data_IF_845166842788
#
_entry.id   IF_845166842788
#
_cell.length_a   1.000
_cell.length_b   1.000
_cell.length_c   1.000
_cell.angle_alpha   90.00
_cell.angle_beta   90.00
_cell.angle_gamma   90.00
#
_symmetry.space_group_name_H-M   'P 1'
#
loop_
_entity.id
_entity.type
_entity.pdbx_description
1 polymer ?
#
# COMPACT_ATOMS: atom_id res chain seq x y z
N UNK A 1 -24.60 -20.44 33.94
CA UNK A 1 -22.77 -20.03 33.29
C UNK A 1 -22.92 -18.68 32.58
N UNK A 2 -22.17 -17.45 32.55
CA UNK A 2 -22.34 -16.61 32.29
C UNK A 2 -22.63 -16.36 30.56
N UNK A 3 -23.48 -16.44 29.91
CA UNK A 3 -23.47 -16.16 28.61
C UNK A 3 -22.31 -15.73 27.91
N UNK A 4 -21.17 -15.78 27.14
CA UNK A 4 -20.32 -15.12 27.26
C UNK A 4 -20.50 -14.25 25.46
N UNK A 5 -20.22 -12.97 25.50
CA UNK A 5 -20.60 -11.87 24.62
C UNK A 5 -19.49 -11.43 23.84
N UNK A 6 -19.48 -11.40 22.14
CA UNK A 6 -18.21 -11.07 22.21
C UNK A 6 -18.65 -9.61 21.01
N UNK A 7 -17.74 -8.82 21.15
CA UNK A 7 -18.15 -7.27 20.61
C UNK A 7 -16.76 -6.73 19.79
N UNK A 8 -16.93 -6.02 18.37
CA UNK A 8 -15.94 -5.48 17.54
C UNK A 8 -16.09 -4.34 17.22
N UNK A 9 -15.41 -3.02 17.04
CA UNK A 9 -15.53 -1.73 17.07
C UNK A 9 -15.69 -1.16 18.39
N UNK A 10 -15.65 0.19 17.89
CA UNK A 10 -15.92 1.11 19.08
C UNK A 10 -16.56 2.10 18.83
N UNK A 11 -17.75 2.35 20.33
CA UNK A 11 -19.12 3.42 20.22
C UNK A 11 -18.10 4.93 19.81
N UNK A 12 -17.17 5.34 20.23
CA UNK A 12 -17.20 6.49 20.16
C UNK A 12 -16.34 6.96 18.44
N UNK A 13 -16.25 5.91 17.85
CA UNK A 13 -15.46 6.02 16.68
C UNK A 13 -16.59 6.53 15.56
N UNK A 14 -16.53 7.49 14.94
CA UNK A 14 -17.21 8.06 13.42
C UNK A 14 -16.91 7.03 12.79
N UNK A 15 -18.28 7.11 11.67
CA UNK A 15 -18.32 6.05 10.31
C UNK A 15 -17.79 4.67 10.60
N UNK A 16 -18.39 4.28 11.94
CA UNK A 16 -17.97 2.51 12.13
C UNK A 16 -19.15 2.43 12.48
N UNK A 17 -18.94 0.81 12.70
CA UNK A 17 -19.90 0.05 13.75
C UNK A 17 -19.75 -0.53 14.48
N UNK A 18 -20.32 -1.19 15.53
CA UNK A 18 -20.11 -1.80 17.25
C UNK A 18 -21.03 -2.75 16.80
N UNK A 19 -20.63 -3.96 16.94
CA UNK A 19 -21.14 -5.13 16.48
C UNK A 19 -20.92 -5.88 17.77
N UNK A 20 -21.98 -6.89 18.37
CA UNK A 20 -21.70 -7.55 19.82
C UNK A 20 -22.89 -8.87 19.61
N UNK A 21 -22.30 -9.88 19.46
CA UNK A 21 -22.50 -10.93 19.24
C UNK A 21 -22.71 -12.02 20.65
N UNK A 22 -23.52 -12.50 20.87
CA UNK A 22 -24.08 -13.46 22.06
C UNK A 22 -24.60 -14.62 21.68
N UNK A 23 -23.85 -15.63 21.41
CA UNK A 23 -24.18 -17.27 21.03
C UNK A 23 -25.57 -17.67 21.96
N UNK A 24 -26.18 -18.67 21.09
CA UNK A 24 -26.82 -19.49 22.16
C UNK A 24 -26.91 -20.87 21.19
N UNK A 25 -27.16 -21.79 22.05
CA UNK A 25 -27.34 -23.27 21.21
C UNK A 25 -28.62 -23.79 21.12
N UNK A 26 -29.93 -23.20 20.98
CA UNK A 26 -30.85 -23.14 20.35
C UNK A 26 -31.85 -21.45 20.18
N UNK A 27 -32.94 -22.17 19.83
CA UNK A 27 -33.82 -20.50 19.35
C UNK A 27 -33.83 -20.12 17.68
N UNK A 28 -34.43 -18.84 18.01
CA UNK A 28 -33.74 -18.30 16.63
C UNK A 28 -32.51 -17.04 16.77
N UNK A 29 -32.06 -16.76 15.50
CA UNK A 29 -31.13 -15.46 16.21
C UNK A 29 -32.22 -14.30 15.88
N UNK A 30 -31.63 -13.20 17.04
CA UNK A 30 -32.84 -12.24 17.14
C UNK A 30 -31.75 -11.12 17.30
N UNK A 31 -31.72 -9.79 16.04
CA UNK A 31 -31.09 -8.98 15.40
C UNK A 31 -32.05 -7.69 16.11
N UNK A 32 -30.99 -6.85 16.89
CA UNK A 32 -31.05 -5.36 17.39
C UNK A 32 -30.15 -4.57 16.35
N UNK A 33 -30.86 -3.08 16.22
CA UNK A 33 -30.07 -2.60 15.26
C UNK A 33 -30.23 -0.73 15.93
N UNK A 34 -29.12 -0.24 16.52
CA UNK A 34 -29.54 0.92 16.62
C UNK A 34 -29.03 1.93 15.63
N UNK A 35 -29.62 2.53 15.23
CA UNK A 35 -28.98 3.51 14.25
C UNK A 35 -29.72 5.03 13.86
N UNK A 36 -28.85 5.70 13.55
CA UNK A 36 -29.42 7.23 13.25
C UNK A 36 -30.11 7.81 12.07
N UNK A 37 -29.30 7.09 11.08
CA UNK A 37 -29.89 6.71 10.01
C UNK A 37 -30.91 5.66 9.64
N UNK A 38 -31.35 4.88 10.34
CA UNK A 38 -32.83 4.43 10.28
C UNK A 38 -33.40 4.84 9.05
N UNK A 39 -34.17 5.69 9.46
CA UNK A 39 -35.11 6.05 7.86
C UNK A 39 -34.68 6.01 6.57
N UNK A 40 -33.27 6.17 6.34
CA UNK A 40 -32.77 5.90 4.99
C UNK A 40 -32.38 4.60 4.77
N UNK A 41 -31.64 4.04 5.91
CA UNK A 41 -31.02 2.65 5.47
C UNK A 41 -31.63 1.09 6.35
N UNK A 42 -32.26 1.11 7.19
CA UNK A 42 -33.40 -0.11 8.35
C UNK A 42 -33.10 -1.04 7.10
N UNK A 43 -33.98 -1.32 5.83
CA UNK A 43 -33.81 -2.18 5.39
C UNK A 43 -33.19 -3.01 5.06
N UNK A 44 -31.74 -2.02 4.05
CA UNK A 44 -30.24 -2.82 3.86
C UNK A 44 -29.32 -2.92 5.14
N UNK A 45 -29.84 -2.32 6.50
CA UNK A 45 -28.77 -3.06 7.43
C UNK A 45 -29.02 -4.16 7.80
N UNK A 46 -30.59 -4.82 7.40
CA UNK A 46 -31.38 -5.81 8.33
C UNK A 46 -30.40 -6.57 6.99
N UNK A 47 -31.16 -6.76 5.73
CA UNK A 47 -30.23 -7.21 4.53
C UNK A 47 -28.86 -7.72 4.99
N UNK A 48 -28.13 -6.56 5.20
CA UNK A 48 -26.57 -7.12 5.29
C UNK A 48 -25.88 -8.13 6.47
N UNK A 49 -26.96 -7.65 7.69
CA UNK A 49 -27.38 -8.70 8.74
C UNK A 49 -27.45 -9.73 8.41
N UNK A 50 -27.91 -10.03 7.98
CA UNK A 50 -29.52 -11.41 7.77
C UNK A 50 -28.45 -11.97 6.49
N UNK A 51 -28.09 -11.52 5.46
CA UNK A 51 -27.03 -12.07 4.87
C UNK A 51 -25.58 -12.66 5.54
N UNK A 52 -25.01 -11.64 6.12
CA UNK A 52 -23.52 -12.07 6.75
C UNK A 52 -24.06 -13.22 7.87
N UNK A 53 -24.93 -13.35 8.66
CA UNK A 53 -25.22 -14.24 9.25
C UNK A 53 -25.30 -16.02 8.49
N UNK A 54 -26.63 -15.38 7.61
CA UNK A 54 -26.63 -16.42 7.24
C UNK A 54 -25.12 -17.22 5.79
N UNK A 55 -24.57 -16.52 5.76
CA UNK A 55 -22.91 -16.98 5.00
C UNK A 55 -22.11 -17.77 5.84
N UNK A 56 -22.12 -16.90 7.25
CA UNK A 56 -21.47 -17.66 8.13
C UNK A 56 -22.10 -18.88 9.17
N UNK A 57 -23.73 -19.63 8.46
CA UNK A 57 -24.15 -20.75 9.44
C UNK A 57 -24.14 -20.38 11.01
N UNK A 58 -24.88 -18.92 10.97
CA UNK A 58 -25.52 -18.53 12.04
C UNK A 58 -26.97 -18.26 12.83
N UNK A 59 -27.79 -19.16 12.83
CA UNK A 59 -29.09 -18.99 12.88
C UNK A 59 -29.52 -18.89 14.81
N UNK A 60 -29.25 -19.13 15.37
CA UNK A 60 -29.32 -19.19 16.89
C UNK A 60 -28.22 -17.75 17.63
N UNK A 61 -28.87 -17.58 18.75
CA UNK A 61 -28.30 -16.31 19.53
C UNK A 61 -29.10 -14.86 19.57
N UNK A 62 -28.41 -13.69 19.11
CA UNK A 62 -28.37 -12.49 19.96
C UNK A 62 -27.44 -11.07 19.34
N UNK A 63 -27.80 -10.85 18.18
CA UNK A 63 -26.99 -10.00 17.48
C UNK A 63 -27.07 -8.27 17.48
N UNK A 64 -26.34 -7.45 18.17
CA UNK A 64 -27.04 -6.14 18.45
C UNK A 64 -25.70 -5.48 17.69
N UNK A 65 -26.26 -4.11 16.64
CA UNK A 65 -25.36 -3.71 16.09
C UNK A 65 -25.87 -2.01 16.14
N UNK A 66 -25.05 -1.20 16.46
CA UNK A 66 -24.78 0.32 16.83
C UNK A 66 -24.23 0.75 15.48
N UNK A 67 -24.88 1.99 14.92
CA UNK A 67 -24.50 2.46 13.68
C UNK A 67 -23.94 3.71 14.15
N UNK A 68 -22.57 3.84 13.93
CA UNK A 68 -22.06 5.61 13.77
C UNK A 68 -21.65 6.09 12.50
N UNK A 69 -22.17 5.91 11.73
CA UNK A 69 -22.36 6.27 10.30
C UNK A 69 -21.53 5.77 9.10
N UNK A 70 -21.48 4.22 9.57
CA UNK A 70 -20.06 3.34 8.84
C UNK A 70 -21.04 2.46 7.63
N UNK A 71 -20.06 1.81 6.97
CA UNK A 71 -20.21 1.35 5.28
C UNK A 71 -20.60 0.00 5.76
N UNK A 72 -21.08 -0.51 4.48
CA UNK A 72 -22.18 -2.15 4.49
C UNK A 72 -20.90 -3.10 4.90
N UNK A 73 -19.68 -2.68 3.86
CA UNK A 73 -18.71 -3.74 3.75
C UNK A 73 -18.07 -3.73 5.51
N UNK A 74 -17.96 -2.27 6.23
CA UNK A 74 -17.34 -2.33 7.79
C UNK A 74 -18.20 -3.67 8.29
N UNK A 75 -19.92 -3.48 8.20
CA UNK A 75 -20.91 -3.91 9.07
C UNK A 75 -20.56 -5.40 8.98
N UNK A 76 -20.96 -6.34 7.66
CA UNK A 76 -20.01 -7.35 7.32
C UNK A 76 -19.09 -7.93 7.89
N UNK A 77 -17.76 -7.30 7.93
CA UNK A 77 -16.65 -7.59 8.39
C UNK A 77 -16.57 -7.45 10.02
N UNK A 78 -17.07 -6.29 10.43
CA UNK A 78 -17.55 -6.56 11.89
C UNK A 78 -18.46 -7.55 12.89
N UNK A 79 -19.58 -8.29 12.49
CA UNK A 79 -20.23 -9.59 12.16
C UNK A 79 -19.28 -10.51 12.07
N UNK A 80 -18.94 -10.58 11.16
CA UNK A 80 -17.62 -12.09 11.09
C UNK A 80 -16.87 -11.85 11.85
N UNK A 81 -16.52 -10.97 12.10
CA UNK A 81 -14.96 -10.64 13.38
C UNK A 81 -15.50 -11.50 14.76
N UNK A 82 -16.94 -11.13 14.93
CA UNK A 82 -17.38 -11.02 15.94
C UNK A 82 -18.11 -12.63 16.20
N UNK A 83 -18.87 -13.07 15.27
CA UNK A 83 -19.08 -14.64 15.22
C UNK A 83 -17.46 -15.63 14.67
N UNK A 84 -16.77 -14.98 14.23
CA UNK A 84 -15.15 -16.05 14.39
C UNK A 84 -14.63 -15.66 15.46
N UNK A 85 -14.49 -15.46 16.58
CA UNK A 85 -14.38 -14.62 17.43
C UNK A 85 -15.27 -15.44 18.63
N UNK A 86 -16.44 -15.92 18.68
CA UNK A 86 -17.19 -16.63 19.29
C UNK A 86 -17.27 -18.30 19.27
N UNK A 87 -16.80 -18.90 17.45
CA UNK A 87 -16.48 -19.72 16.96
C UNK A 87 -15.18 -20.04 16.50
N UNK A 88 -13.92 -19.60 16.88
CA UNK A 88 -12.60 -20.01 16.33
C UNK A 88 -12.36 -20.82 14.64
N UNK A 89 -12.88 -21.66 15.16
CA UNK A 89 -13.11 -22.74 14.20
C UNK A 89 -13.64 -22.91 12.66
N UNK A 90 -14.65 -22.09 12.69
CA UNK A 90 -15.30 -21.41 11.56
C UNK A 90 -14.53 -21.14 10.30
N UNK A 91 -14.66 -21.85 9.38
CA UNK A 91 -14.20 -21.66 7.94
C UNK A 91 -14.84 -20.77 7.04
N UNK A 92 -16.30 -20.52 7.33
CA UNK A 92 -17.58 -19.78 6.83
C UNK A 92 -16.77 -17.98 6.41
N UNK A 93 -16.82 -18.21 5.46
CA UNK A 93 -16.60 -16.23 5.15
C UNK A 93 -17.74 -15.23 4.54
N UNK A 94 -18.15 -14.04 4.95
CA UNK A 94 -18.91 -13.70 4.03
C UNK A 94 -18.19 -12.47 3.64
N UNK A 95 -18.09 -12.38 2.47
CA UNK A 95 -18.23 -11.69 1.41
C UNK A 95 -18.57 -10.61 0.79
N UNK A 96 -18.44 -9.32 0.31
CA UNK A 96 -19.90 -7.93 -0.22
C UNK A 96 -18.83 -8.18 -2.30
N UNK A 97 -19.69 -8.57 -2.56
CA UNK A 97 -19.85 -8.20 -3.88
C UNK A 97 -18.64 -7.77 -4.49
N UNK A 98 -17.74 -8.53 -5.54
CA UNK A 98 -16.51 -8.14 -5.37
C UNK A 98 -16.99 -7.10 -7.23
N UNK A 99 -16.88 -5.47 -6.90
CA UNK A 99 -17.25 -4.59 -8.04
C UNK A 99 -15.89 -4.82 -9.22
N UNK A 100 -16.91 -4.62 -10.23
CA UNK A 100 -15.69 -4.42 -11.26
C UNK A 100 -14.99 -3.17 -11.43
N UNK A 101 -15.80 -2.18 -11.02
CA UNK A 101 -14.21 -1.21 -10.58
C UNK A 101 -12.86 -1.12 -9.79
N UNK A 102 -13.21 -2.53 -8.72
CA UNK A 102 -11.76 -2.85 -7.89
C UNK A 102 -11.16 -3.83 -8.54
N UNK A 103 -11.28 -4.63 -9.90
CA UNK A 103 -10.77 -5.65 -10.69
C UNK A 103 -9.49 -4.64 -11.57
N UNK A 104 -9.31 -3.83 -11.08
CA UNK A 104 -8.15 -3.06 -12.52
C UNK A 104 -7.12 -4.09 -12.02
N UNK A 105 -5.97 -3.76 -12.77
CA UNK A 105 -4.74 -4.38 -12.71
C UNK A 105 -3.61 -3.34 -12.33
N UNK A 106 -2.64 -4.06 -11.56
CA UNK A 106 -1.00 -3.23 -11.85
C UNK A 106 0.09 -3.77 -12.72
N UNK A 107 1.26 -2.88 -12.95
CA UNK A 107 2.71 -3.28 -13.45
C UNK A 107 3.50 -3.42 -12.79
N UNK A 108 4.65 -3.94 -12.71
CA UNK A 108 5.75 -4.16 -11.83
C UNK A 108 6.70 -2.63 -12.30
N UNK A 109 6.54 -2.28 -13.46
CA UNK A 109 7.16 -0.82 -13.70
C UNK A 109 6.60 0.34 -13.36
N UNK A 110 5.12 0.52 -12.99
CA UNK A 110 4.56 1.88 -12.56
C UNK A 110 5.27 2.37 -11.67
N UNK A 111 5.05 3.93 -11.84
CA UNK A 111 5.58 4.71 -10.64
C UNK A 111 5.20 4.20 -9.21
N UNK A 112 5.47 4.46 -8.51
CA UNK A 112 5.31 4.79 -7.04
C UNK A 112 5.81 5.94 -6.22
N UNK A 113 5.93 7.15 -6.68
CA UNK A 113 6.42 8.52 -6.18
C UNK A 113 6.06 8.83 -5.02
N UNK A 114 4.52 8.36 -4.55
CA UNK A 114 3.86 8.56 -3.79
C UNK A 114 2.89 7.60 -2.78
N UNK A 115 3.02 7.00 -2.01
CA UNK A 115 1.98 6.26 -1.67
C UNK A 115 1.85 6.58 0.05
N UNK A 116 0.21 6.23 -0.14
CA UNK A 116 -0.44 6.81 1.13
C UNK A 116 -1.06 5.58 2.00
N UNK A 117 -0.18 5.40 3.10
CA UNK A 117 -0.63 4.82 4.10
C UNK A 117 -1.90 5.20 5.05
N UNK A 118 -2.78 4.30 5.50
CA UNK A 118 -4.26 3.97 5.79
C UNK A 118 -4.24 3.12 6.87
N UNK A 119 -4.51 3.43 8.04
CA UNK A 119 -4.88 2.39 8.88
C UNK A 119 -5.98 1.41 8.49
N UNK A 120 -5.65 0.35 8.50
CA UNK A 120 -6.68 -0.94 7.95
C UNK A 120 -7.88 -1.15 8.57
N UNK A 121 -8.18 -0.49 9.62
CA UNK A 121 -9.19 -0.57 10.54
C UNK A 121 -9.99 0.51 10.74
N UNK A 122 -9.51 1.81 9.71
CA UNK A 122 -10.04 3.37 9.74
C UNK A 122 -11.07 3.42 8.26
N UNK A 123 -11.62 2.68 8.11
CA UNK A 123 -12.65 2.36 6.50
C UNK A 123 -12.71 3.77 5.93
N UNK A 124 -13.24 4.93 6.84
CA UNK A 124 -13.76 6.39 6.59
C UNK A 124 -12.32 6.76 6.12
N UNK A 125 -11.16 6.50 6.58
CA UNK A 125 -10.01 7.05 5.68
C UNK A 125 -9.19 6.54 4.43
N UNK A 126 -10.44 5.21 3.90
CA UNK A 126 -10.51 4.57 2.53
C UNK A 126 -11.00 5.20 1.51
N UNK A 127 -12.96 5.40 1.82
CA UNK A 127 -13.48 6.26 1.24
C UNK A 127 -13.06 7.31 -0.02
N UNK A 128 -11.73 8.02 0.60
CA UNK A 128 -11.84 8.96 -0.42
C UNK A 128 -10.54 9.31 -0.79
N UNK A 129 -9.83 8.18 -0.35
CA UNK A 129 -8.59 8.14 -0.68
C UNK A 129 -8.00 7.94 -2.41
N UNK A 130 -8.33 7.60 -3.15
CA UNK A 130 -8.19 7.38 -4.55
C UNK A 130 -8.50 8.78 -5.03
N UNK A 131 -9.38 10.03 -4.63
CA UNK A 131 -9.83 11.16 -5.27
C UNK A 131 -8.70 12.18 -5.04
N UNK A 132 -8.01 11.71 -4.34
CA UNK A 132 -6.67 12.56 -4.47
C UNK A 132 -5.26 12.09 -5.37
N UNK A 133 -5.71 11.13 -6.11
CA UNK A 133 -4.47 10.78 -7.06
C UNK A 133 -3.45 10.27 -6.41
N UNK A 134 -2.86 9.53 -6.01
CA UNK A 134 -1.91 8.88 -5.29
C UNK A 134 -1.61 7.87 -6.04
N UNK A 135 -0.31 7.58 -6.34
CA UNK A 135 0.01 6.33 -7.08
C UNK A 135 0.29 4.76 -6.51
N UNK A 136 -0.05 5.00 -5.47
CA UNK A 136 -0.35 4.13 -4.62
C UNK A 136 -1.54 4.06 -3.18
N UNK A 137 -1.79 3.01 -2.56
CA UNK A 137 -2.46 3.40 -1.21
C UNK A 137 -2.05 2.23 -0.55
N UNK A 138 -1.95 2.46 1.02
CA UNK A 138 -1.37 1.41 1.47
C UNK A 138 -2.40 0.90 2.35
N UNK A 139 -2.82 0.16 2.80
CA UNK A 139 -3.90 -0.57 3.82
C UNK A 139 -3.36 -1.39 4.61
N UNK A 140 -2.69 -0.71 5.51
CA UNK A 140 -1.64 -1.28 6.50
C UNK A 140 -2.71 -2.04 7.98
N UNK A 141 -2.24 -3.33 7.76
CA UNK A 141 -2.26 -4.08 9.02
C UNK A 141 -1.74 -4.04 9.97
N UNK A 142 -0.46 -3.11 9.75
CA UNK A 142 1.25 -3.77 11.24
C UNK A 142 0.96 -2.39 12.32
N UNK A 143 1.36 -1.42 12.28
CA UNK A 143 2.01 -0.53 13.20
C UNK A 143 0.73 0.10 13.57
N UNK A 144 0.03 0.40 12.52
CA UNK A 144 -1.29 1.43 12.80
C UNK A 144 -2.53 0.87 13.29
N UNK A 145 -2.29 -0.26 13.38
CA UNK A 145 -3.02 -1.29 13.87
C UNK A 145 -3.24 -1.85 15.22
N UNK A 146 -4.07 -1.94 16.58
CA UNK A 146 -3.55 -2.19 17.61
C UNK A 146 -3.82 -3.69 17.26
N UNK A 147 -2.97 -4.16 18.56
CA UNK A 147 -3.23 -5.86 18.85
C UNK A 147 -4.88 -6.70 18.82
N UNK A 148 -5.65 -5.95 19.38
CA UNK A 148 -7.01 -6.22 19.89
C UNK A 148 -8.06 -6.21 18.17
N UNK A 149 -7.31 -5.47 17.48
CA UNK A 149 -8.47 -5.08 16.59
C UNK A 149 -7.79 -5.33 14.87
N UNK A 150 -6.32 -6.66 14.91
CA UNK A 150 -5.61 -7.01 13.71
C UNK A 150 -6.97 -8.05 13.07
N UNK A 151 -7.56 -8.55 13.97
CA UNK A 151 -8.37 -9.87 13.58
C UNK A 151 -9.92 -8.71 12.47
N UNK A 152 -10.34 -8.11 12.92
CA UNK A 152 -11.26 -7.43 12.25
C UNK A 152 -10.50 -6.29 11.02
N UNK A 153 -9.55 -5.86 11.28
CA UNK A 153 -8.81 -4.91 10.29
C UNK A 153 -8.68 -5.89 9.27
N UNK A 154 -8.17 -6.80 8.98
CA UNK A 154 -8.07 -8.27 7.75
C UNK A 154 -9.40 -8.12 7.32
N UNK A 155 -10.43 -8.81 7.98
CA UNK A 155 -11.96 -8.53 7.06
C UNK A 155 -12.00 -7.44 6.93
N UNK A 156 -11.40 -6.01 7.34
CA UNK A 156 -11.99 -4.98 6.68
C UNK A 156 -11.28 -4.41 5.37
N UNK A 157 -9.68 -5.00 5.43
CA UNK A 157 -9.08 -4.33 4.18
C UNK A 157 -9.63 -5.89 3.04
N UNK A 158 -10.14 -6.57 3.74
CA UNK A 158 -10.28 -7.62 2.52
C UNK A 158 -11.72 -6.88 2.35
N UNK A 159 -12.61 -6.61 2.85
CA UNK A 159 -13.65 -6.20 2.11
C UNK A 159 -13.36 -5.31 1.79
N UNK A 160 -12.88 -3.97 1.91
CA UNK A 160 -12.20 -2.91 0.92
C UNK A 160 -12.02 -3.48 -0.26
N UNK A 161 -10.90 -4.26 -0.25
CA UNK A 161 -10.42 -4.66 -1.55
C UNK A 161 -11.29 -5.38 -2.67
N UNK A 162 -12.62 -5.74 -2.46
CA UNK A 162 -13.26 -5.90 -3.22
C UNK A 162 -14.47 -4.95 -3.51
N UNK A 163 -14.51 -3.89 -2.85
CA UNK A 163 -15.89 -2.50 -2.88
C UNK A 163 -15.28 -1.36 -2.95
N UNK A 164 -14.19 -1.27 -3.18
CA UNK A 164 -13.38 0.41 -2.84
C UNK A 164 -12.91 0.52 -4.41
N UNK A 165 -13.31 1.97 -5.18
CA UNK A 165 -12.53 2.25 -5.95
C UNK A 165 -11.25 3.24 -5.59
N UNK A 166 -10.35 2.74 -5.89
CA UNK A 166 -8.82 3.82 -6.15
C UNK A 166 -8.84 4.55 -6.52
N UNK A 167 -9.66 4.90 -7.72
CA UNK A 167 -9.39 5.14 -9.13
C UNK A 167 -7.98 5.00 -9.99
N UNK A 168 -7.52 3.99 -9.94
CA UNK A 168 -6.40 3.57 -10.39
C UNK A 168 -4.86 3.31 -10.03
N UNK A 169 -5.15 3.55 -8.28
CA UNK A 169 -4.38 3.73 -7.48
C UNK A 169 -3.69 2.16 -7.15
N UNK A 170 -2.31 2.35 -7.25
CA UNK A 170 -2.07 0.47 -7.18
C UNK A 170 -2.35 0.07 -4.82
N UNK A 171 -2.72 -0.83 -5.63
CA UNK A 171 -3.55 -1.30 -3.95
C UNK A 171 -2.49 -2.27 -3.51
N UNK A 172 -2.49 -1.56 -2.20
CA UNK A 172 -1.04 -2.09 -1.33
C UNK A 172 -1.66 -2.74 -0.56
N UNK A 173 -1.12 -3.80 0.50
CA UNK A 173 -1.32 -3.94 1.94
C UNK A 173 -0.08 -3.80 2.82
N UNK A 174 0.40 -3.43 4.12
CA UNK A 174 1.05 -3.76 4.39
C UNK A 174 0.84 -4.98 5.88
N UNK A 175 1.91 -5.94 5.45
CA UNK A 175 0.52 -7.10 6.62
C UNK A 175 1.61 -7.76 8.00
N UNK A 176 1.27 -7.95 8.45
CA UNK A 176 2.49 -7.94 9.78
C UNK A 176 3.48 -8.32 9.61
N UNK A 177 4.64 -8.84 10.97
CA UNK A 177 5.50 -9.95 10.58
C UNK A 177 5.07 -11.64 11.14
N UNK A 178 5.65 -11.78 10.40
CA UNK A 178 5.73 -13.73 11.08
C UNK A 178 4.11 -14.26 10.90
N UNK A 179 3.65 -15.07 11.56
CA UNK A 179 2.86 -15.67 11.85
C UNK A 179 1.34 -14.93 11.64
N UNK A 180 1.19 -13.75 11.83
CA UNK A 180 0.04 -13.02 11.59
C UNK A 180 0.35 -12.07 10.26
N UNK A 181 0.88 -11.80 9.53
CA UNK A 181 1.47 -11.78 7.93
C UNK A 181 0.93 -12.82 7.87
N UNK A 182 1.17 -14.20 7.75
CA UNK A 182 0.79 -15.16 6.86
C UNK A 182 -0.71 -15.23 6.86
N UNK A 183 -1.06 -15.31 7.99
CA UNK A 183 -2.87 -14.96 8.10
C UNK A 183 -3.45 -13.73 6.91
N UNK A 184 -2.74 -12.67 7.19
CA UNK A 184 -3.28 -11.45 6.23
C UNK A 184 -3.22 -11.46 5.21
N UNK A 185 -2.06 -12.44 4.27
CA UNK A 185 -1.82 -13.14 2.79
C UNK A 185 -3.15 -13.76 2.65
N UNK A 186 -3.74 -15.06 3.41
CA UNK A 186 -4.40 -15.75 3.07
C UNK A 186 -6.20 -14.99 2.65
N UNK A 187 -5.79 -13.56 3.49
CA UNK A 187 -7.18 -13.00 3.26
C UNK A 187 -7.09 -12.13 2.10
N UNK A 188 -6.33 -11.76 1.90
CA UNK A 188 -6.01 -10.50 0.83
C UNK A 188 -5.44 -10.86 -0.66
N UNK A 189 -4.93 -11.58 -0.70
CA UNK A 189 -4.29 -11.79 -2.06
C UNK A 189 -5.33 -12.82 -3.06
N UNK A 190 -6.51 -13.24 -2.59
CA UNK A 190 -7.89 -13.70 -3.35
C UNK A 190 -8.43 -12.34 -3.79
N UNK A 191 -8.33 -11.52 -3.47
CA UNK A 191 -9.17 -10.08 -3.26
C UNK A 191 -8.46 -8.80 -4.29
N UNK A 192 -7.38 -9.10 -4.97
CA UNK A 192 -6.69 -8.32 -6.06
C UNK A 192 -6.44 -7.39 -5.42
N UNK A 193 -5.22 -7.36 -4.39
CA UNK A 193 -4.06 -6.63 -4.02
C UNK A 193 -3.19 -7.05 -5.06
N UNK A 194 -2.87 -5.78 -5.19
CA UNK A 194 -1.78 -6.02 -6.23
C UNK A 194 -0.14 -5.81 -5.81
N UNK A 195 0.10 -5.28 -4.49
CA UNK A 195 1.30 -5.80 -4.03
C UNK A 195 2.15 -5.75 -2.26
N UNK A 196 1.95 -6.57 -1.71
CA UNK A 196 2.36 -6.70 -0.63
C UNK A 196 3.47 -6.02 0.19
N UNK A 197 3.65 -5.06 0.90
CA UNK A 197 4.44 -4.50 1.78
C UNK A 197 4.93 -5.61 2.73
N UNK A 198 6.13 -6.08 2.69
CA UNK A 198 6.50 -6.87 4.01
C UNK A 198 7.79 -6.23 5.35
N UNK A 199 6.98 -6.29 6.18
CA UNK A 199 7.72 -5.23 7.40
C UNK A 199 9.30 -5.93 7.95
N UNK A 200 9.67 -4.92 8.65
CA UNK A 200 11.17 -5.77 9.04
C UNK A 200 11.55 -6.94 8.66
N UNK A 201 12.12 -6.88 7.32
CA UNK A 201 12.88 -7.97 6.62
C UNK A 201 14.44 -7.64 6.73
N UNK A 202 14.91 -8.87 6.87
CA UNK A 202 16.31 -8.62 7.63
C UNK A 202 17.02 -9.55 7.10
N UNK A 203 16.74 -10.39 6.25
CA UNK A 203 16.96 -11.78 5.54
C UNK A 203 16.39 -12.33 4.05
N UNK A 204 16.99 -12.33 2.60
CA UNK A 204 16.33 -12.94 1.52
C UNK A 204 15.63 -13.96 1.78
N UNK A 205 15.56 -14.80 2.90
CA UNK A 205 15.06 -15.97 2.76
C UNK A 205 13.43 -15.69 3.94
N UNK A 206 13.31 -14.78 4.73
CA UNK A 206 12.42 -14.05 5.16
C UNK A 206 11.31 -13.63 3.88
N UNK A 207 11.77 -12.77 2.45
CA UNK A 207 11.12 -12.36 1.72
C UNK A 207 10.60 -13.52 1.06
N UNK A 208 11.46 -14.88 0.44
CA UNK A 208 11.81 -15.98 -0.24
C UNK A 208 10.09 -16.64 0.28
N UNK A 209 10.07 -17.13 1.68
CA UNK A 209 9.14 -17.62 1.89
C UNK A 209 7.48 -17.10 1.72
N UNK A 210 7.68 -15.51 2.07
CA UNK A 210 6.47 -15.16 1.72
C UNK A 210 6.14 -14.73 0.33
N UNK A 211 6.69 -14.58 -0.54
CA UNK A 211 6.65 -14.83 -1.88
C UNK A 211 6.35 -16.09 -2.22
N UNK A 212 6.25 -17.29 -1.36
CA UNK A 212 5.95 -18.94 -1.71
C UNK A 212 4.56 -19.10 -1.82
N UNK A 213 4.33 -18.69 -0.08
CA UNK A 213 3.12 -18.55 0.29
C UNK A 213 2.07 -17.88 -0.60
N UNK A 214 2.55 -16.31 -1.16
CA UNK A 214 1.81 -15.83 -2.05
C UNK A 214 1.38 -17.18 -3.23
N UNK A 215 2.38 -17.44 -3.73
CA UNK A 215 2.01 -18.01 -5.10
C UNK A 215 1.55 -19.57 -4.80
N UNK A 216 1.83 -20.11 -3.52
CA UNK A 216 0.69 -20.75 -2.86
C UNK A 216 -1.12 -20.48 -3.00
N UNK A 217 -1.35 -19.87 -2.63
CA UNK A 217 -2.41 -19.34 -2.33
C UNK A 217 -2.99 -18.42 -3.46
N UNK A 218 -2.14 -18.05 -4.75
CA UNK A 218 -2.89 -17.76 -5.86
C UNK A 218 -2.97 -19.13 -6.66
N UNK A 219 -2.08 -20.17 -6.37
CA UNK A 219 -2.59 -21.50 -7.11
C UNK A 219 -3.77 -21.84 -6.42
N UNK A 220 -3.63 -21.69 -5.16
CA UNK A 220 -5.35 -22.18 -4.59
C UNK A 220 -6.65 -21.63 -4.94
N UNK A 221 -6.31 -20.36 -5.09
CA UNK A 221 -7.78 -19.18 -5.77
C UNK A 221 -7.87 -19.31 -7.13
N UNK A 222 -7.08 -19.94 -8.03
CA UNK A 222 -7.16 -20.16 -9.05
C UNK A 222 -6.40 -18.28 -9.84
N UNK A 223 -6.31 -17.18 -9.37
CA UNK A 223 -5.73 -16.37 -9.47
C UNK A 223 -4.20 -16.22 -10.61
N UNK A 224 -4.71 -16.39 -11.64
CA UNK A 224 -3.65 -15.67 -12.63
C UNK A 224 -2.70 -14.29 -12.50
N UNK A 225 -3.27 -13.51 -11.96
CA UNK A 225 -2.36 -11.96 -11.91
C UNK A 225 -1.13 -11.97 -10.71
N UNK A 226 0.30 -11.42 -10.97
CA UNK A 226 0.78 -11.50 -9.96
C UNK A 226 0.71 -10.91 -8.95
N UNK A 227 1.19 -10.96 -7.90
CA UNK A 227 1.22 -10.25 -6.59
C UNK A 227 2.60 -9.59 -6.64
N UNK A 228 2.64 -8.55 -6.42
CA UNK A 228 4.03 -7.77 -6.48
C UNK A 228 4.86 -7.69 -5.10
N UNK A 229 5.71 -7.55 -4.70
CA UNK A 229 6.43 -7.39 -3.28
C UNK A 229 7.40 -6.10 -3.22
N UNK A 230 7.03 -5.22 -2.19
CA UNK A 230 8.48 -4.43 -1.58
C UNK A 230 8.30 -4.77 0.09
N UNK A 231 9.95 -5.07 0.27
CA UNK A 231 10.30 -5.09 1.43
C UNK A 231 10.56 -3.75 2.05
N UNK A 232 10.30 -3.68 3.68
CA UNK A 232 10.69 -2.54 4.06
C UNK A 232 11.70 -3.04 4.88
N UNK A 233 12.91 -2.38 5.15
CA UNK A 233 14.32 -2.57 5.53
C UNK A 233 14.59 -1.43 6.85
N UNK A 234 14.38 -2.05 8.25
CA UNK A 234 14.00 -0.67 9.20
C UNK A 234 14.88 -1.49 10.15
N UNK A 235 15.86 -1.98 9.72
CA UNK A 235 17.23 -2.45 10.79
C UNK A 235 18.63 -2.30 10.15
N UNK A 236 19.49 -2.61 10.91
CA UNK A 236 20.93 -2.26 10.66
C UNK A 236 20.98 -3.60 9.66
N UNK A 237 20.57 -4.52 10.56
CA UNK A 237 20.67 -5.79 9.42
C UNK A 237 19.68 -6.18 7.85
N UNK A 238 18.86 -5.67 8.17
CA UNK A 238 17.98 -5.16 6.28
C UNK A 238 19.03 -4.27 5.82
N UNK A 239 19.62 -3.39 6.21
CA UNK A 239 19.92 -2.20 5.42
C UNK A 239 21.58 -3.17 5.05
N UNK A 240 22.20 -3.61 5.49
CA UNK A 240 23.05 -4.67 5.50
C UNK A 240 23.34 -5.62 4.20
N UNK A 241 21.73 -6.48 4.66
CA UNK A 241 21.52 -7.23 3.73
C UNK A 241 20.93 -7.07 2.19
N UNK A 242 20.33 -5.37 2.72
CA UNK A 242 20.02 -5.15 1.39
C UNK A 242 19.94 -5.50 -0.04
N UNK A 243 21.03 -5.76 -0.51
CA UNK A 243 21.43 -6.28 -2.16
C UNK A 243 20.41 -7.74 -2.41
N UNK A 244 21.04 -8.68 -1.34
CA UNK A 244 20.38 -9.86 -1.25
C UNK A 244 18.99 -10.02 -1.20
N UNK A 245 18.14 -9.08 0.07
CA UNK A 245 17.06 -9.28 0.04
C UNK A 245 15.88 -8.57 -1.23
N UNK A 246 16.90 -7.70 -2.12
CA UNK A 246 16.25 -7.11 -3.47
C UNK A 246 16.34 -7.96 -4.41
N UNK A 247 17.17 -9.18 -4.59
CA UNK A 247 17.39 -10.17 -5.68
C UNK A 247 16.51 -11.32 -5.26
N UNK A 248 15.97 -10.82 -4.16
CA UNK A 248 15.26 -12.64 -3.62
C UNK A 248 14.19 -13.17 -4.45
N UNK A 249 13.19 -11.92 -4.86
CA UNK A 249 12.62 -12.68 -5.65
C UNK A 249 12.14 -11.79 -6.76
N UNK A 250 11.32 -12.48 -8.17
CA UNK A 250 11.50 -11.97 -9.41
C UNK A 250 10.28 -11.26 -9.00
N UNK A 251 9.11 -11.31 -8.27
CA UNK A 251 8.03 -10.14 -8.02
C UNK A 251 8.42 -9.36 -7.16
N UNK A 252 9.74 -9.17 -6.72
CA UNK A 252 10.25 -7.39 -5.85
C UNK A 252 10.16 -6.90 -6.78
N UNK A 253 9.98 -5.80 -6.73
CA UNK A 253 9.48 -4.52 -7.75
C UNK A 253 9.98 -3.09 -6.97
N UNK A 254 9.98 -3.19 -5.63
CA UNK A 254 10.74 -2.19 -4.66
C UNK A 254 10.98 -2.54 -3.86
N UNK A 255 12.32 -1.52 -3.07
CA UNK A 255 12.73 -1.91 -1.71
C UNK A 255 12.41 -0.60 -1.25
N UNK A 256 11.68 -0.69 0.45
CA UNK A 256 11.68 0.44 0.93
C UNK A 256 12.29 0.33 2.02
N UNK A 257 12.63 2.01 2.76
CA UNK A 257 13.39 2.34 3.85
C UNK A 257 12.36 2.76 5.21
N UNK A 258 12.62 2.24 5.99
CA UNK A 258 11.41 2.62 7.51
C UNK A 258 12.43 3.52 8.19
N UNK A 259 12.50 5.12 8.06
CA UNK A 259 13.85 5.33 8.98
C UNK A 259 13.37 5.57 10.64
N UNK A 260 12.09 5.45 11.02
CA UNK A 260 11.50 5.67 12.49
C UNK A 260 12.34 4.38 13.37
N UNK A 261 11.96 3.00 12.67
CA UNK A 261 12.14 1.89 13.45
C UNK A 261 13.93 1.55 13.23
N UNK A 262 14.48 2.08 12.07
CA UNK A 262 16.08 2.19 11.80
C UNK A 262 16.43 2.79 12.36
N UNK A 263 16.38 4.03 12.66
CA UNK A 263 16.97 4.87 13.86
C UNK A 263 16.89 4.67 15.49
N UNK A 264 15.72 3.94 15.91
CA UNK A 264 15.73 2.94 16.91
C UNK A 264 16.59 1.81 17.11
N UNK A 265 16.62 0.89 16.17
CA UNK A 265 17.55 0.04 16.41
C UNK A 265 18.65 0.05 15.95
N UNK A 266 19.38 1.54 15.79
CA UNK A 266 21.00 1.83 15.29
C UNK A 266 21.14 2.61 16.78
N UNK A 267 20.05 3.09 17.73
CA UNK A 267 20.69 3.93 19.04
C UNK A 267 20.54 5.29 18.74
N UNK A 268 20.17 6.18 17.82
CA UNK A 268 19.84 7.00 17.54
C UNK A 268 18.83 7.92 16.83
N UNK A 269 18.41 9.35 17.48
CA UNK A 269 17.28 10.06 17.54
C UNK A 269 17.45 10.08 15.96
N UNK A 270 16.25 10.86 15.41
CA UNK A 270 15.72 10.97 13.89
C UNK A 270 16.44 12.62 13.81
N UNK A 271 17.14 12.90 12.74
CA UNK A 271 17.39 14.73 12.87
C UNK A 271 16.62 14.80 11.43
N UNK A 272 16.41 16.28 11.06
CA UNK A 272 16.15 16.85 9.79
C UNK A 272 17.39 16.79 8.79
N UNK A 273 18.73 16.63 9.12
CA UNK A 273 19.44 16.70 8.11
C UNK A 273 19.71 15.22 7.55
N UNK A 274 19.00 13.95 8.13
CA UNK A 274 19.09 12.81 7.64
C UNK A 274 20.70 12.78 7.95
N UNK A 275 21.84 12.88 8.07
CA UNK A 275 22.96 12.07 8.38
C UNK A 275 23.28 10.92 8.98
N UNK A 276 22.54 10.90 9.93
CA UNK A 276 22.85 9.58 10.61
C UNK A 276 21.81 8.29 10.16
N UNK A 277 21.23 8.56 8.90
CA UNK A 277 20.14 7.81 7.63
C UNK A 277 21.39 7.57 6.24
N UNK A 278 22.28 8.41 6.11
CA UNK A 278 22.53 8.68 4.69
C UNK A 278 23.30 7.56 4.21
N UNK A 279 24.44 6.40 4.81
CA UNK A 279 24.22 5.20 4.67
C UNK A 279 23.37 4.39 4.34
N UNK A 280 22.49 4.26 4.83
CA UNK A 280 21.37 3.33 4.70
C UNK A 280 20.57 3.46 3.31
N UNK A 281 19.96 5.11 3.14
CA UNK A 281 19.78 5.17 2.34
C UNK A 281 20.69 5.46 1.07
N UNK A 282 21.53 4.92 0.72
CA UNK A 282 22.50 5.23 -0.30
C UNK A 282 22.78 3.70 -0.29
N UNK A 283 22.54 2.97 0.45
CA UNK A 283 22.97 1.87 0.46
C UNK A 283 21.69 0.84 0.07
N UNK A 284 20.33 1.07 0.50
CA UNK A 284 19.31 0.66 -0.31
C UNK A 284 19.24 1.15 -1.65
N UNK A 285 19.35 2.55 -2.12
CA UNK A 285 19.21 2.88 -3.52
C UNK A 285 20.58 2.26 -4.55
N UNK A 286 21.43 1.76 -3.96
CA UNK A 286 22.30 1.05 -4.92
C UNK A 286 21.94 -0.68 -4.91
N UNK A 287 20.99 -0.99 -3.51
CA UNK A 287 20.55 -2.57 -3.62
C UNK A 287 19.95 -2.36 -4.57
N UNK A 288 18.51 -1.19 -4.55
CA UNK A 288 17.50 -1.34 -5.59
C UNK A 288 17.73 -1.27 -7.08
N UNK A 289 18.81 -0.63 -7.54
CA UNK A 289 19.40 0.01 -8.68
C UNK A 289 20.21 -1.76 -9.32
N UNK A 290 20.93 -2.16 -8.36
CA UNK A 290 21.59 -3.27 -9.00
C UNK A 290 20.62 -4.74 -8.99
N UNK A 291 19.74 -4.53 -8.61
CA UNK A 291 18.51 -5.20 -8.55
C UNK A 291 17.47 -4.94 -9.86
N UNK A 292 17.50 -3.99 -10.45
CA UNK A 292 16.53 -3.41 -10.93
C UNK A 292 15.01 -2.90 -10.97
N UNK A 293 15.19 -2.79 -9.73
CA UNK A 293 13.77 -2.06 -9.30
C UNK A 293 14.00 -0.95 -8.51
N UNK A 294 12.88 -0.60 -7.83
CA UNK A 294 12.48 0.63 -7.53
C UNK A 294 12.91 0.78 -6.04
N UNK A 295 13.86 1.99 -5.96
CA UNK A 295 14.07 2.46 -4.43
C UNK A 295 12.95 3.16 -4.04
N UNK A 296 12.51 3.40 -2.29
CA UNK A 296 11.33 4.17 -2.07
C UNK A 296 11.96 4.37 -0.54
N UNK A 297 11.53 6.11 -0.38
CA UNK A 297 12.21 6.40 0.80
C UNK A 297 10.66 6.49 2.04
N UNK A 298 11.38 7.08 2.92
CA UNK A 298 10.41 6.77 4.31
C UNK A 298 9.71 7.65 4.20
N UNK A 299 8.58 7.44 5.40
CA UNK A 299 7.31 8.99 5.83
C UNK A 299 7.82 9.62 5.86
N UNK A 300 7.23 10.96 6.02
CA UNK A 300 7.93 11.98 6.25
C UNK A 300 6.57 12.54 7.39
N UNK A 301 6.91 12.75 8.60
CA UNK A 301 5.82 12.64 10.12
C UNK A 301 5.20 13.78 10.08
N UNK A 302 5.94 15.26 9.73
CA UNK A 302 4.97 16.73 9.94
C UNK A 302 4.51 16.49 8.86
N UNK A 303 2.96 16.62 9.03
CA UNK A 303 1.97 17.16 8.33
C UNK A 303 1.44 17.99 7.26
N UNK A 304 1.89 19.42 8.95
CA UNK A 304 1.99 20.56 8.28
C UNK A 304 2.58 21.57 7.54
N UNK A 305 4.31 21.09 7.76
CA UNK A 305 5.31 21.51 7.68
C UNK A 305 5.77 21.21 5.36
N UNK A 306 5.00 21.86 4.54
CA UNK A 306 5.20 21.41 3.22
C UNK A 306 6.18 21.40 2.59
N UNK A 307 7.05 23.09 3.02
CA UNK A 307 8.70 23.46 2.91
C UNK A 307 9.41 22.29 3.34
N UNK A 308 9.46 21.62 4.61
CA UNK A 308 10.25 20.70 5.19
C UNK A 308 10.16 19.15 4.11
N UNK A 309 8.61 18.99 4.00
CA UNK A 309 8.47 17.81 2.91
C UNK A 309 9.43 18.10 1.64
N UNK A 310 8.94 19.24 0.84
CA UNK A 310 9.57 19.70 -0.23
C UNK A 310 11.71 19.21 -0.26
N UNK A 311 12.03 20.01 0.98
CA UNK A 311 13.15 19.75 0.80
C UNK A 311 13.61 18.24 0.82
N UNK A 312 12.60 17.40 2.01
CA UNK A 312 12.94 16.21 1.73
C UNK A 312 12.85 15.27 0.93
N UNK A 313 12.02 15.68 -0.28
CA UNK A 313 11.94 14.71 -1.44
C UNK A 313 12.79 15.63 -2.30
N UNK A 314 13.12 16.37 -2.51
CA UNK A 314 14.32 16.69 -3.41
C UNK A 314 15.80 16.22 -3.03
N UNK A 315 16.05 15.89 -1.63
CA UNK A 315 17.09 15.18 -1.43
C UNK A 315 17.06 14.09 -1.68
N UNK A 316 15.57 13.21 -0.95
CA UNK A 316 15.32 11.51 -1.65
C UNK A 316 15.53 11.45 -2.89
N UNK A 317 15.11 12.62 -3.79
CA UNK A 317 15.56 12.45 -5.18
C UNK A 317 16.85 12.59 -6.41
N UNK A 318 17.72 13.35 -4.67
CA UNK A 318 19.46 13.62 -5.19
C UNK A 318 19.81 12.34 -4.90
N UNK A 319 19.66 11.89 -4.05
CA UNK A 319 20.35 10.35 -3.55
C UNK A 319 19.85 9.22 -4.76
N UNK A 320 18.57 9.46 -4.89
CA UNK A 320 18.58 8.25 -6.11
C UNK A 320 16.82 7.63 -5.85
N UNK A 321 16.12 8.27 -5.01
CA UNK A 321 14.41 7.45 -4.43
C UNK A 321 14.02 7.75 -5.84
N UNK A 322 13.19 6.91 -6.02
CA UNK A 322 11.78 6.65 -7.18
C UNK A 322 10.60 7.41 -6.51
N UNK A 323 10.67 7.17 -5.45
CA UNK A 323 9.12 7.92 -4.43
C UNK A 323 9.65 7.88 -2.69
N UNK A 324 8.02 8.24 -2.22
CA UNK A 324 7.98 8.23 -0.78
C UNK A 324 6.83 8.15 0.01
N UNK A 325 6.76 7.85 1.39
CA UNK A 325 5.73 7.19 1.87
C UNK A 325 4.80 8.43 2.48
N UNK A 326 3.42 8.79 2.06
CA UNK A 326 2.62 9.87 2.56
C UNK A 326 2.05 9.10 3.68
N UNK A 327 1.31 10.19 4.89
CA UNK A 327 0.74 9.65 5.50
C UNK A 327 -0.58 10.62 5.75
N UNK A 328 -0.31 11.41 5.22
CA UNK A 328 -1.59 12.13 4.90
C UNK A 328 -1.92 13.26 3.21
N UNK A 329 -3.02 12.67 2.87
CA UNK A 329 -3.24 13.26 1.09
C UNK A 329 -2.44 14.43 0.41
N UNK A 330 -2.58 15.65 1.73
CA UNK A 330 -2.00 16.79 1.55
C UNK A 330 -0.52 16.94 0.92
N UNK A 331 0.08 15.92 1.08
CA UNK A 331 1.38 15.62 0.80
C UNK A 331 1.91 15.19 -0.34
N UNK A 332 0.83 14.37 -1.00
CA UNK A 332 0.71 13.55 -2.67
C UNK A 332 1.18 14.76 -3.31
N UNK A 333 0.47 15.63 -3.88
CA UNK A 333 0.59 17.26 -4.69
C UNK A 333 2.38 17.16 -4.46
N UNK A 334 2.71 17.87 -3.44
CA UNK A 334 4.00 18.30 -3.35
C UNK A 334 5.16 17.29 -3.79
N UNK A 335 4.92 16.01 -3.51
CA UNK A 335 5.97 14.59 -2.97
C UNK A 335 5.25 14.61 -4.96
N UNK A 336 4.71 14.54 -5.80
CA UNK A 336 4.34 14.51 -7.38
C UNK A 336 5.19 15.52 -8.08
N UNK A 337 5.19 16.73 -7.46
CA UNK A 337 5.68 17.64 -8.06
C UNK A 337 7.58 17.65 -8.21
N UNK A 338 7.48 17.57 -7.05
CA UNK A 338 9.44 17.50 -6.66
C UNK A 338 9.83 16.29 -7.33
N UNK A 339 9.43 15.07 -7.38
CA UNK A 339 9.86 14.02 -7.95
C UNK A 339 9.91 14.00 -9.76
N UNK A 340 8.80 14.95 -10.02
CA UNK A 340 8.54 15.18 -11.61
C UNK A 340 10.12 15.50 -11.89
N UNK A 341 10.22 15.58 -13.12
CA UNK A 341 11.76 16.49 -14.06
C UNK A 341 11.26 18.19 -13.94
N UNK A 342 12.24 19.19 -13.84
CA UNK A 342 11.69 20.07 -14.30
C UNK A 342 12.26 20.88 -15.41
N UNK A 343 11.48 22.04 -16.06
CA UNK A 343 11.03 22.26 -17.33
C UNK A 343 12.22 22.48 -17.81
N UNK A 344 13.58 23.05 -16.87
CA UNK A 344 15.39 22.83 -17.44
C UNK A 344 15.68 22.20 -17.85
N UNK A 345 15.59 20.86 -16.85
CA UNK A 345 15.84 19.81 -16.64
C UNK A 345 15.10 18.81 -18.25
N UNK A 346 14.12 19.09 -18.41
CA UNK A 346 13.54 18.18 -19.61
C UNK A 346 14.16 19.08 -20.76
N UNK A 347 14.31 20.52 -20.86
CA UNK A 347 14.91 21.28 -21.79
C UNK A 347 16.01 21.03 -22.21
N UNK A 348 17.25 20.63 -21.10
CA UNK A 348 18.33 19.88 -21.18
C UNK A 348 18.35 18.50 -21.71
N UNK A 349 17.35 17.35 -21.44
CA UNK A 349 17.48 15.91 -22.02
C UNK A 349 17.15 16.15 -23.70
N UNK A 350 16.12 16.86 -24.08
CA UNK A 350 15.32 16.99 -25.08
C UNK A 350 16.47 17.36 -25.98
N UNK A 351 17.33 18.57 -25.63
CA UNK A 351 18.71 18.81 -26.37
C UNK A 351 20.10 17.59 -26.56
N UNK A 352 20.18 17.08 -25.81
CA UNK A 352 21.06 15.96 -25.94
C UNK A 352 20.46 14.79 -26.13
N UNK A 353 19.13 14.21 -26.17
CA UNK A 353 18.36 12.88 -27.16
C UNK A 353 18.80 13.38 -28.43
N UNK A 354 17.83 14.71 -28.84
CA UNK A 354 18.21 14.94 -30.50
C UNK A 354 19.63 14.72 -30.97
N UNK A 355 20.89 15.42 -29.79
CA UNK A 355 21.80 15.76 -30.49
C UNK A 355 22.62 14.25 -30.96
N UNK A 356 21.96 13.23 -29.73
CA UNK A 356 22.31 11.89 -29.94
C UNK A 356 21.76 10.68 -31.16
N UNK A 357 20.56 11.41 -31.34
CA UNK A 357 19.54 10.57 -32.46
C UNK A 357 20.91 11.41 -34.07
N UNK A 358 20.95 12.78 -33.87
CA UNK A 358 21.45 12.97 -34.98
C UNK A 358 22.59 12.30 -35.37
N UNK A 359 23.47 12.16 -33.94
CA UNK A 359 25.10 11.78 -33.97
C UNK A 359 24.85 9.72 -34.77
N UNK A 360 24.03 9.64 -34.46
CA UNK A 360 23.51 7.97 -34.36
C UNK A 360 23.81 7.77 -35.89
N UNK A 361 22.69 8.71 -36.56
CA UNK A 361 21.94 8.47 -37.92
C UNK A 361 22.77 8.90 -38.93
N UNK A 362 24.35 9.70 -38.09
CA UNK A 362 25.64 10.06 -38.87
C UNK A 362 26.47 9.03 -38.86
N UNK A 363 26.27 7.82 -37.87
CA UNK A 363 27.45 7.05 -37.88
C UNK A 363 28.78 7.41 -36.76
N UNK A 364 28.28 8.97 -36.09
CA UNK A 364 29.48 8.84 -35.14
C UNK A 364 28.72 8.76 -33.89
N UNK A 365 30.49 7.86 -32.76
CA UNK A 365 29.99 7.22 -31.91
C UNK A 365 30.03 8.42 -30.31
N UNK A 366 30.41 9.87 -30.86
CA UNK A 366 30.78 10.70 -29.51
C UNK A 366 30.02 11.71 -30.71
N UNK A 367 28.68 12.52 -29.15
CA UNK A 367 28.36 13.53 -29.52
C UNK A 367 28.49 14.53 -29.09
N UNK A 368 28.78 15.82 -29.48
CA UNK A 368 29.42 17.29 -28.64
C UNK A 368 27.98 17.96 -29.02
N UNK A 369 27.65 18.80 -27.72
CA UNK A 369 26.46 19.91 -27.71
C UNK A 369 27.36 21.13 -26.73
N UNK A 370 27.49 22.02 -28.00
CA UNK A 370 27.98 22.52 -27.75
C UNK A 370 29.78 22.86 -27.67
N UNK A 371 30.24 23.36 -26.11
CA UNK A 371 31.63 22.49 -26.01
C UNK A 371 31.84 21.35 -25.11
N UNK A 372 30.88 20.65 -24.86
CA UNK A 372 30.69 19.56 -23.93
C UNK A 372 30.68 17.93 -24.52
N UNK A 373 31.14 16.81 -24.63
CA UNK A 373 31.53 15.92 -25.07
C UNK A 373 30.14 15.00 -24.51
N UNK A 374 29.28 14.62 -24.97
CA UNK A 374 28.30 14.08 -24.08
C UNK A 374 28.63 12.37 -24.85
N UNK A 375 28.52 11.47 -23.59
CA UNK A 375 28.78 10.16 -23.54
C UNK A 375 27.61 9.61 -23.24
N UNK A 376 27.60 8.23 -23.58
CA UNK A 376 26.59 7.21 -23.26
C UNK A 376 25.84 7.68 -21.74
N UNK A 377 26.35 7.35 -20.50
CA UNK A 377 25.87 7.62 -19.64
C UNK A 377 24.55 9.11 -19.22
N UNK A 378 25.45 10.24 -19.79
CA UNK A 378 25.16 11.01 -19.55
C UNK A 378 23.36 11.42 -21.14
N UNK A 379 23.71 10.35 -22.07
CA UNK A 379 22.39 10.33 -22.77
C UNK A 379 20.93 9.00 -22.25
N UNK A 380 21.50 8.01 -21.51
CA UNK A 380 20.90 7.48 -20.98
C UNK A 380 20.31 8.41 -19.74
N UNK A 381 20.77 9.11 -18.83
CA UNK A 381 20.11 9.79 -17.86
C UNK A 381 19.07 10.63 -18.50
N UNK A 382 19.46 11.45 -19.52
CA UNK A 382 18.49 12.28 -20.37
C UNK A 382 17.12 11.67 -20.99
N UNK A 383 17.54 10.23 -21.76
CA UNK A 383 16.14 9.40 -22.02
C UNK A 383 15.51 9.06 -20.68
N UNK A 384 16.11 9.12 -19.65
CA UNK A 384 15.25 8.67 -18.26
C UNK A 384 14.48 9.74 -17.98
N UNK A 385 14.62 10.87 -18.25
CA UNK A 385 13.82 12.34 -18.00
C UNK A 385 13.10 12.55 -18.38
N UNK A 386 13.11 12.19 -19.40
CA UNK A 386 12.06 12.61 -20.86
C UNK A 386 11.13 11.48 -20.42
N UNK A 387 11.27 9.73 -20.25
CA UNK A 387 10.45 8.88 -19.88
C UNK A 387 9.76 9.46 -18.80
N UNK A 388 10.19 9.52 -17.57
CA UNK A 388 10.02 10.69 -16.52
C UNK A 388 8.38 11.53 -17.04
N UNK A 389 8.73 12.29 -17.41
CA UNK A 389 8.05 13.78 -18.56
C UNK A 389 7.31 13.44 -19.21
N UNK A 390 7.69 12.86 -19.97
CA UNK A 390 6.19 11.75 -20.86
C UNK A 390 5.36 11.10 -19.52
N UNK A 391 5.79 10.58 -18.81
CA UNK A 391 5.02 9.45 -17.75
C UNK A 391 4.26 10.25 -17.16
N UNK A 392 4.20 11.37 -16.86
CA UNK A 392 3.89 12.15 -15.83
C UNK A 392 2.99 13.24 -16.78
N UNK A 393 3.12 13.08 -18.13
CA UNK A 393 2.43 14.36 -18.77
C UNK A 393 2.75 15.41 -18.75
N UNK A 394 4.12 16.00 -18.15
CA UNK A 394 4.78 16.87 -18.86
C UNK A 394 5.39 16.82 -20.19
N UNK A 395 5.25 16.42 -20.69
CA UNK A 395 6.23 16.35 -22.37
C UNK A 395 4.76 15.38 -23.23
N UNK A 396 4.94 15.39 -24.49
CA UNK A 396 3.74 14.52 -24.89
C UNK A 396 4.59 13.45 -25.86
N UNK A 397 4.26 11.97 -25.74
CA UNK A 397 4.95 11.20 -25.92
C UNK A 397 5.30 10.94 -27.76
N UNK A 398 4.95 12.14 -28.79
CA UNK A 398 5.72 12.75 -29.98
C UNK A 398 5.97 14.19 -29.81
N UNK A 399 6.89 14.08 -28.76
CA UNK A 399 7.97 15.23 -28.68
C UNK A 399 9.07 15.41 -29.81
N UNK A 400 9.67 14.54 -30.37
CA UNK A 400 10.58 14.09 -31.11
C UNK A 400 10.03 14.58 -32.70
N UNK A 401 9.05 14.84 -32.79
CA UNK A 401 8.12 14.83 -34.38
C UNK A 401 7.59 16.67 -34.48
N UNK A 402 7.90 17.53 -33.04
CA UNK A 402 8.49 19.00 -32.66
C UNK A 402 8.98 19.09 -32.10
#
# INVERSE_FOLDING_TARGET
MATRQYTSGNLQRKADFCVTYIPAKSGKIITTIHSKTAVLHESKLHDICSTTLSDLHISHGRLEVTDTGGQYFVLQARIEAVVKAANPKTMAESLPEFKKHAQYKSKADRFRRSRLYLPGNQAKLMLNAGIHKPDAIILDLEDSVVPSEKNTARLIVRNALQTLDFFGAERMVRINQGKTGLKDLEAVIPHNVHLILVPKVETAKQLIEVDEKIQAIRKDCGRKEPVFLMPILESASGILNSLEIAKASKNNVAIAIGLEDYTADIGVERTKQGRESLFARSQVVNAARSAGIQAIDTVFSDVNDEDALRESVREAKEIGFDGKGCIHPRQIKPIHEEFAPTEPEIEKAKKIVRAFDEAEAKGLGVVSLGSEMIDPPVVKRAQNTINLAVATGLVPKNWKRK
#
